data_IF_216827074603
#
_entry.id   IF_216827074603
#
_cell.length_a   1.000
_cell.length_b   1.000
_cell.length_c   1.000
_cell.angle_alpha   90.00
_cell.angle_beta   90.00
_cell.angle_gamma   90.00
#
_symmetry.space_group_name_H-M   'P 1'
#
loop_
_entity.id
_entity.type
_entity.pdbx_description
1 polymer ?
#
# COMPACT_ATOMS: atom_id res chain seq x y z
N UNK A 1 14.31 -1.34 23.42
CA UNK A 1 13.12 -2.55 22.96
C UNK A 1 12.41 -2.54 24.69
N UNK A 2 11.71 -2.07 25.02
CA UNK A 2 10.57 -2.02 26.47
C UNK A 2 10.38 -3.49 26.67
N UNK A 3 10.97 -4.44 27.55
CA UNK A 3 10.82 -5.33 28.22
C UNK A 3 9.35 -6.32 28.00
N UNK A 4 8.34 -5.26 28.98
CA UNK A 4 7.29 -5.80 29.23
C UNK A 4 6.15 -5.95 27.63
N UNK A 5 6.51 -5.47 26.59
CA UNK A 5 5.62 -5.35 24.97
C UNK A 5 6.30 -6.59 24.50
N UNK A 6 8.13 -6.81 24.33
CA UNK A 6 8.21 -7.99 23.69
C UNK A 6 7.18 -9.47 24.81
N UNK A 7 7.57 -9.38 26.21
CA UNK A 7 6.91 -10.23 27.21
C UNK A 7 5.58 -10.91 27.13
N UNK A 8 4.96 -9.38 26.85
CA UNK A 8 3.73 -9.88 26.17
C UNK A 8 3.14 -9.88 24.75
N UNK A 9 3.88 -9.67 24.10
CA UNK A 9 3.89 -10.39 22.70
C UNK A 9 4.38 -11.76 22.67
N UNK A 10 5.14 -12.49 23.38
CA UNK A 10 5.77 -13.77 23.21
C UNK A 10 4.50 -14.54 24.20
N UNK A 11 4.22 -13.88 25.56
CA UNK A 11 3.12 -15.08 25.92
C UNK A 11 1.73 -14.76 25.30
N UNK A 12 1.70 -13.80 24.76
CA UNK A 12 0.39 -14.29 23.61
C UNK A 12 0.77 -14.63 22.28
N UNK A 13 1.82 -14.59 21.55
CA UNK A 13 2.17 -15.56 20.07
C UNK A 13 2.40 -17.01 20.80
N UNK A 14 3.02 -17.42 22.24
CA UNK A 14 2.89 -19.15 22.66
C UNK A 14 1.14 -18.96 22.76
N UNK A 15 0.00 -18.50 22.70
CA UNK A 15 -0.86 -18.53 23.06
C UNK A 15 -1.92 -18.32 22.06
N UNK A 16 -2.11 -17.36 20.82
CA UNK A 16 -2.89 -16.71 20.29
C UNK A 16 -2.08 -16.30 19.08
N UNK A 17 -0.93 -16.34 18.76
CA UNK A 17 -0.15 -16.38 17.44
C UNK A 17 0.63 -17.09 16.83
N UNK A 18 0.06 -18.38 17.19
CA UNK A 18 0.99 -19.84 17.07
C UNK A 18 0.31 -20.02 15.59
N UNK A 19 1.36 -20.33 14.87
CA UNK A 19 0.89 -20.39 12.71
C UNK A 19 -0.09 -21.81 13.10
N UNK A 20 -1.04 -21.80 12.08
CA UNK A 20 -2.16 -23.05 11.77
C UNK A 20 -1.06 -24.47 12.35
N UNK A 21 -1.36 -25.27 12.05
CA UNK A 21 -0.82 -26.53 12.15
C UNK A 21 -0.47 -27.30 10.69
N UNK A 22 -1.02 -26.69 9.75
CA UNK A 22 -0.85 -27.15 8.24
C UNK A 22 0.41 -26.33 8.03
N UNK A 23 0.56 -24.80 8.50
CA UNK A 23 1.43 -24.04 8.14
C UNK A 23 2.60 -24.55 8.83
N UNK A 24 2.94 -24.94 9.99
CA UNK A 24 4.07 -25.38 10.62
C UNK A 24 4.69 -26.60 9.84
N UNK A 25 3.77 -28.01 8.91
CA UNK A 25 4.28 -28.47 8.64
C UNK A 25 4.90 -28.08 6.75
N UNK A 26 3.89 -27.22 6.48
CA UNK A 26 4.48 -26.72 5.32
C UNK A 26 5.81 -25.76 5.30
N UNK A 27 6.29 -25.03 6.17
CA UNK A 27 7.19 -24.79 6.59
C UNK A 27 8.55 -25.63 6.34
N UNK A 28 8.19 -26.40 7.39
CA UNK A 28 9.53 -27.53 7.72
C UNK A 28 9.69 -28.46 6.44
N UNK A 29 8.44 -28.51 5.54
CA UNK A 29 9.05 -29.03 4.26
C UNK A 29 9.77 -28.10 2.97
N UNK A 30 9.21 -26.67 3.56
CA UNK A 30 10.02 -25.64 2.28
C UNK A 30 11.50 -25.81 2.75
N UNK A 31 11.47 -25.82 3.93
CA UNK A 31 13.38 -25.98 4.59
C UNK A 31 14.02 -27.26 3.78
N UNK A 32 13.06 -28.02 3.85
CA UNK A 32 13.90 -29.33 3.59
C UNK A 32 14.15 -29.33 1.87
N UNK A 33 15.32 -29.32 1.80
CA UNK A 33 15.53 -29.20 -0.11
C UNK A 33 15.57 -30.44 -1.00
N UNK A 34 15.03 -31.65 -0.06
CA UNK A 34 14.53 -33.11 -0.39
C UNK A 34 13.21 -33.36 -0.80
N UNK A 35 12.10 -31.98 0.10
CA UNK A 35 11.28 -32.33 0.02
C UNK A 35 10.13 -32.14 -1.77
N UNK A 36 9.01 -32.82 -1.53
CA UNK A 36 8.93 -33.21 -3.00
C UNK A 36 7.05 -32.18 -3.52
N UNK A 37 6.69 -32.16 -4.45
CA UNK A 37 5.57 -31.48 -4.82
C UNK A 37 4.77 -32.55 -4.11
N UNK A 38 4.49 -33.64 -3.97
CA UNK A 38 3.32 -34.49 -3.21
C UNK A 38 3.63 -34.50 -1.77
N UNK A 39 4.39 -34.47 -1.36
CA UNK A 39 4.62 -34.38 0.15
C UNK A 39 4.09 -32.66 0.62
N UNK A 40 4.10 -31.75 0.01
CA UNK A 40 3.77 -30.69 -0.15
C UNK A 40 1.92 -30.93 -0.04
N UNK A 41 1.56 -31.25 -1.34
CA UNK A 41 0.38 -31.60 -1.42
C UNK A 41 -0.42 -32.44 -0.69
N UNK A 42 -0.16 -33.09 0.37
CA UNK A 42 -0.21 -34.09 1.02
C UNK A 42 -0.70 -33.82 2.18
N UNK A 43 0.05 -32.75 2.65
CA UNK A 43 0.12 -31.62 4.09
C UNK A 43 -1.37 -30.71 3.93
N UNK A 44 -1.38 -30.07 2.31
CA UNK A 44 -2.14 -29.00 2.13
C UNK A 44 -3.89 -29.20 2.42
N UNK A 45 -3.85 -30.63 1.52
CA UNK A 45 -5.44 -30.94 1.74
C UNK A 45 -5.96 -31.91 2.33
N UNK A 46 -5.01 -31.78 3.23
CA UNK A 46 -5.61 -32.02 5.16
C UNK A 46 -6.36 -31.03 5.51
N UNK A 47 -6.24 -29.74 4.80
CA UNK A 47 -6.61 -28.22 5.41
C UNK A 47 -7.48 -28.06 3.78
N UNK A 48 -8.91 -28.37 4.20
CA UNK A 48 -9.84 -27.64 3.02
C UNK A 48 -9.78 -26.22 2.81
N UNK A 49 -9.38 -25.58 3.55
CA UNK A 49 -10.04 -24.38 3.89
C UNK A 49 -8.60 -23.57 2.80
N UNK A 50 -7.31 -24.12 3.00
CA UNK A 50 -6.07 -23.45 2.68
C UNK A 50 -6.25 -23.80 1.18
N UNK A 51 -6.62 -25.24 1.20
CA UNK A 51 -6.53 -26.36 -0.36
C UNK A 51 -7.30 -25.58 -1.30
N UNK A 52 -8.57 -24.97 -1.00
CA UNK A 52 -9.65 -24.11 -1.51
C UNK A 52 -9.03 -23.14 -2.22
N UNK A 53 -8.43 -22.13 -1.67
CA UNK A 53 -7.80 -20.91 -1.77
C UNK A 53 -6.75 -20.62 -2.77
N UNK A 54 -5.92 -21.76 -2.01
CA UNK A 54 -4.77 -22.01 -2.98
C UNK A 54 -4.97 -22.34 -4.72
N UNK A 55 -6.34 -23.74 -4.65
CA UNK A 55 -6.83 -23.99 -6.27
C UNK A 55 -7.12 -22.54 -6.45
N UNK A 56 -8.07 -21.47 -5.86
CA UNK A 56 -8.58 -20.23 -6.66
C UNK A 56 -7.56 -19.48 -7.32
N UNK A 57 -6.59 -18.98 -6.27
CA UNK A 57 -5.56 -18.54 -6.97
C UNK A 57 -4.63 -18.67 -7.91
N UNK A 58 -4.20 -19.97 -7.96
CA UNK A 58 -3.64 -20.55 -9.21
C UNK A 58 -4.38 -20.94 -10.60
N UNK A 59 -5.62 -20.64 -10.19
CA UNK A 59 -6.59 -20.92 -11.66
C UNK A 59 -7.05 -18.74 -11.97
N UNK A 60 -6.37 -17.99 -11.34
CA UNK A 60 -6.25 -16.96 -11.59
C UNK A 60 -6.16 -16.30 -12.98
N UNK A 61 -6.10 -15.22 -13.57
CA UNK A 61 -5.75 -15.08 -14.78
C UNK A 61 -4.30 -14.69 -14.50
N UNK A 62 -4.17 -13.93 -13.27
CA UNK A 62 -3.04 -13.93 -13.03
C UNK A 62 -2.19 -14.48 -13.25
N UNK A 63 -2.09 -16.29 -12.86
CA UNK A 63 -0.90 -17.19 -13.21
C UNK A 63 -1.10 -17.87 -14.36
N UNK A 64 -2.06 -17.19 -15.02
CA UNK A 64 -2.32 -17.79 -16.81
C UNK A 64 -2.23 -19.11 -16.84
N UNK A 65 -3.19 -20.20 -16.02
CA UNK A 65 -3.14 -21.44 -16.14
C UNK A 65 -3.62 -21.65 -17.74
N UNK A 66 -2.83 -22.39 -18.34
CA UNK A 66 -3.40 -23.03 -19.77
C UNK A 66 -4.90 -24.16 -19.70
N UNK A 67 -5.22 -23.98 -18.61
CA UNK A 67 -6.00 -25.78 -18.44
C UNK A 67 -6.63 -25.15 -16.48
N UNK A 68 -7.73 -25.24 -16.26
CA UNK A 68 -8.05 -25.66 -15.10
C UNK A 68 -7.23 -26.32 -13.90
N UNK A 69 -6.54 -26.15 -13.13
CA UNK A 69 -5.75 -26.31 -11.96
C UNK A 69 -7.20 -27.24 -10.57
N UNK A 70 -7.04 -28.52 -11.01
CA UNK A 70 -8.16 -29.57 -10.07
C UNK A 70 -7.02 -29.70 -8.73
N UNK A 71 -6.08 -29.80 -8.75
CA UNK A 71 -5.11 -30.25 -7.47
C UNK A 71 -4.17 -29.78 -7.04
N UNK A 72 -3.76 -29.82 -5.45
CA UNK A 72 -2.52 -29.07 -5.32
C UNK A 72 -1.42 -29.29 -5.65
N UNK A 73 -0.72 -30.79 -6.03
CA UNK A 73 0.47 -31.18 -6.68
C UNK A 73 0.20 -30.59 -7.99
N UNK A 74 -0.63 -30.56 -8.93
CA UNK A 74 -0.79 -29.53 -10.19
C UNK A 74 -0.30 -28.19 -9.96
N UNK A 75 -0.76 -27.52 -8.88
CA UNK A 75 -0.93 -26.10 -8.57
C UNK A 75 0.91 -26.23 -8.39
N UNK A 76 1.58 -27.47 -7.40
CA UNK A 76 3.06 -26.77 -7.51
C UNK A 76 3.51 -27.18 -8.43
N UNK A 77 3.33 -28.16 -9.00
CA UNK A 77 4.24 -28.05 -10.07
C UNK A 77 4.18 -27.08 -11.49
N UNK A 78 3.13 -26.18 -11.05
CA UNK A 78 2.81 -25.25 -12.34
C UNK A 78 3.71 -23.90 -11.42
N UNK A 79 3.57 -23.52 -10.31
CA UNK A 79 3.96 -22.24 -9.96
C UNK A 79 5.14 -22.70 -8.85
N UNK A 80 5.06 -23.60 -8.34
CA UNK A 80 6.45 -23.64 -7.59
C UNK A 80 5.95 -23.73 -6.14
N UNK A 81 6.90 -24.92 -5.22
CA UNK A 81 6.99 -24.83 -3.78
C UNK A 81 7.01 -24.05 -3.29
N UNK A 82 8.34 -22.77 -3.37
CA UNK A 82 7.99 -21.90 -2.76
C UNK A 82 7.16 -20.61 -3.10
N UNK A 83 6.15 -20.32 -4.18
CA UNK A 83 5.27 -19.47 -4.57
C UNK A 83 3.77 -20.49 -3.86
N UNK A 84 3.45 -22.05 -3.67
CA UNK A 84 2.68 -22.40 -3.32
C UNK A 84 2.66 -22.08 -1.78
N UNK A 85 3.96 -22.04 -0.92
CA UNK A 85 4.58 -21.77 0.19
C UNK A 85 3.99 -20.55 0.85
N UNK A 86 4.17 -19.51 0.21
CA UNK A 86 3.64 -18.09 -0.15
C UNK A 86 2.02 -17.54 0.09
N UNK A 87 1.67 -18.53 -0.88
CA UNK A 87 0.66 -18.24 -0.67
C UNK A 87 -0.43 -18.62 0.44
N UNK A 88 -0.08 -19.93 0.92
CA UNK A 88 -0.49 -20.63 2.01
C UNK A 88 -0.31 -19.80 3.52
N UNK A 89 1.21 -19.02 3.30
CA UNK A 89 1.17 -17.87 4.69
C UNK A 89 0.33 -17.28 4.72
N UNK A 90 0.80 -16.37 3.43
CA UNK A 90 -0.56 -15.28 3.15
C UNK A 90 -1.75 -15.89 3.51
N UNK A 91 -2.43 -17.16 3.34
CA UNK A 91 -3.82 -16.97 3.22
C UNK A 91 -4.01 -17.87 4.80
N UNK A 92 -3.29 -17.94 5.37
CA UNK A 92 -3.51 -18.79 6.69
C UNK A 92 -3.16 -17.27 8.14
N UNK A 93 -2.52 -16.11 7.49
CA UNK A 93 -2.66 -15.31 8.56
C UNK A 93 -3.87 -14.38 8.77
N UNK A 94 -4.33 -14.39 7.10
CA UNK A 94 -5.28 -13.62 7.01
C UNK A 94 -6.53 -14.13 7.78
N UNK A 95 -6.77 -15.62 7.43
CA UNK A 95 -7.94 -16.22 8.08
C UNK A 95 -7.66 -16.33 9.69
N UNK A 96 -6.46 -15.85 10.65
CA UNK A 96 -5.91 -16.14 11.84
C UNK A 96 -6.55 -14.82 12.42
N UNK A 97 -6.48 -13.44 11.81
CA UNK A 97 -7.00 -12.30 11.88
C UNK A 97 -8.17 -11.99 11.44
N UNK A 98 -8.67 -12.82 11.04
CA UNK A 98 -10.36 -12.34 10.87
C UNK A 98 -11.05 -12.09 11.59
N UNK A 99 -11.17 -13.29 13.02
CA UNK A 99 -11.56 -13.29 14.49
C UNK A 99 -11.24 -11.64 15.03
N UNK A 100 -10.11 -11.16 14.86
CA UNK A 100 -9.64 -10.52 16.16
C UNK A 100 -10.21 -8.66 15.86
N UNK A 101 -10.84 -8.39 16.75
CA UNK A 101 -11.08 -7.51 17.25
C UNK A 101 -10.30 -5.94 16.82
N UNK A 102 -10.36 -5.40 15.94
CA UNK A 102 -9.25 -4.15 16.06
C UNK A 102 -10.04 -2.81 15.61
N UNK A 103 -9.21 -1.91 15.85
CA UNK A 103 -9.52 -0.60 15.64
C UNK A 103 -9.39 -0.17 14.42
N UNK A 104 -8.49 -0.73 13.25
CA UNK A 104 -8.75 -1.00 12.56
C UNK A 104 -9.24 -0.90 11.26
N UNK A 105 -9.76 -0.60 10.08
CA UNK A 105 -11.08 -0.66 8.93
C UNK A 105 -10.09 -1.92 8.35
N UNK A 106 -10.32 -3.02 8.65
CA UNK A 106 -10.38 -4.70 8.14
C UNK A 106 -9.83 -4.71 6.41
N UNK A 107 -11.22 -3.85 5.82
CA UNK A 107 -11.30 -4.33 4.40
C UNK A 107 -10.07 -3.24 3.97
N UNK A 108 -10.25 -1.94 4.23
CA UNK A 108 -8.88 -1.42 4.07
C UNK A 108 -7.58 -1.60 4.14
N UNK A 109 -7.21 -2.28 4.88
CA UNK A 109 -5.91 -2.94 5.71
C UNK A 109 -5.64 -3.81 4.62
N UNK A 110 -6.27 -4.55 4.26
CA UNK A 110 -6.31 -6.20 3.57
C UNK A 110 -6.09 -5.65 2.32
N UNK A 111 -6.70 -4.37 1.51
CA UNK A 111 -6.68 -4.11 0.78
C UNK A 111 -5.31 -3.12 0.20
N UNK A 112 -4.84 -2.54 0.90
CA UNK A 112 -3.20 -1.70 1.29
C UNK A 112 -2.31 -2.71 0.77
N UNK A 113 -2.56 -4.11 1.85
CA UNK A 113 -1.30 -5.19 2.14
C UNK A 113 -1.90 -5.70 0.66
N UNK A 114 -2.68 -6.13 0.11
CA UNK A 114 -2.67 -6.80 -0.92
C UNK A 114 -1.97 -5.90 -2.16
N UNK A 115 -2.14 -4.43 -2.06
CA UNK A 115 -1.82 -3.78 -3.13
C UNK A 115 -0.39 -3.58 -3.35
N UNK A 116 0.02 -3.39 -1.99
CA UNK A 116 1.33 -3.79 -1.46
C UNK A 116 2.30 -4.69 -2.18
N UNK A 117 2.11 -6.14 -1.45
CA UNK A 117 2.19 -7.55 -2.37
C UNK A 117 2.19 -7.71 -3.58
N UNK A 118 1.72 -6.85 -4.51
CA UNK A 118 1.61 -6.93 -5.79
C UNK A 118 2.29 -5.80 -7.03
N UNK A 119 2.43 -4.79 -6.20
CA UNK A 119 3.83 -3.70 -6.34
C UNK A 119 5.10 -3.98 -5.96
N UNK A 120 4.94 -4.95 -4.87
CA UNK A 120 6.54 -5.52 -4.59
C UNK A 120 6.50 -6.46 -5.54
N UNK A 121 6.00 -7.20 -6.05
CA UNK A 121 6.33 -8.31 -6.80
C UNK A 121 6.64 -7.68 -8.48
N UNK A 122 5.77 -6.48 -8.69
CA UNK A 122 5.93 -5.98 -10.09
C UNK A 122 7.01 -5.03 -10.29
N UNK A 123 7.41 -4.40 -8.99
CA UNK A 123 8.93 -3.61 -8.74
C UNK A 123 10.33 -4.69 -8.93
N UNK A 124 9.68 -6.06 -8.46
CA UNK A 124 10.80 -7.47 -8.58
C UNK A 124 11.00 -7.71 -9.80
N UNK A 125 10.20 -8.24 -10.60
CA UNK A 125 9.94 -8.61 -11.85
C UNK A 125 10.64 -7.68 -12.59
N UNK A 126 10.30 -6.17 -12.87
CA UNK A 126 10.86 -5.15 -13.58
C UNK A 126 12.07 -5.17 -13.13
N UNK A 127 12.74 -5.04 -12.49
CA UNK A 127 13.76 -5.01 -12.09
C UNK A 127 15.14 -6.37 -12.27
N UNK A 128 14.13 -7.01 -12.84
CA UNK A 128 14.86 -8.78 -12.52
C UNK A 128 15.06 -9.20 -11.49
N UNK A 129 14.80 -8.84 -10.60
CA UNK A 129 15.22 -9.16 -9.13
C UNK A 129 14.44 -10.67 -8.88
N UNK A 130 15.54 -11.85 -8.23
CA UNK A 130 14.84 -13.23 -7.83
C UNK A 130 14.39 -13.10 -7.07
N UNK A 131 13.05 -13.22 -6.69
CA UNK A 131 11.95 -13.66 -5.26
C UNK A 131 10.85 -12.66 -5.58
N UNK A 132 10.47 -12.31 -6.48
CA UNK A 132 9.40 -11.36 -6.54
C UNK A 132 8.37 -12.52 -5.57
N UNK A 133 8.01 -13.36 -5.28
CA UNK A 133 7.14 -14.24 -5.01
C UNK A 133 7.00 -14.17 -3.60
N UNK A 134 8.75 -14.27 -2.79
CA UNK A 134 8.81 -13.91 -1.33
C UNK A 134 8.53 -12.66 -0.90
N UNK A 135 8.54 -11.30 -2.26
CA UNK A 135 8.67 -10.17 -2.23
C UNK A 135 6.98 -9.91 -2.10
N UNK A 136 5.99 -10.51 -2.96
CA UNK A 136 4.60 -10.93 -2.88
C UNK A 136 4.65 -10.48 -1.42
N UNK A 137 4.79 -11.79 -0.61
CA UNK A 137 4.91 -12.26 0.74
C UNK A 137 5.24 -11.12 1.66
N UNK A 138 5.88 -10.98 1.53
CA UNK A 138 6.65 -9.36 2.23
C UNK A 138 5.60 -8.82 2.45
N UNK A 139 5.48 -8.00 1.32
CA UNK A 139 4.37 -7.00 1.04
C UNK A 139 3.31 -7.33 1.60
N UNK A 140 2.51 -8.39 1.32
CA UNK A 140 1.15 -8.65 1.92
C UNK A 140 1.36 -8.51 3.51
N UNK A 141 2.68 -8.85 4.12
CA UNK A 141 2.58 -8.75 5.20
C UNK A 141 3.59 -8.06 5.92
N UNK A 142 3.61 -6.65 5.07
CA UNK A 142 4.32 -5.61 6.10
C UNK A 142 3.99 -5.00 7.29
N UNK A 143 2.86 -4.50 7.11
CA UNK A 143 1.83 -4.26 7.69
C UNK A 143 1.43 -4.80 8.98
N UNK A 144 1.48 -6.67 9.53
CA UNK A 144 1.19 -7.71 10.21
C UNK A 144 1.18 -6.89 11.35
N UNK A 145 2.15 -6.49 11.84
CA UNK A 145 2.62 -5.80 13.22
C UNK A 145 1.65 -5.21 13.70
N UNK A 146 0.74 -4.35 13.09
CA UNK A 146 -0.33 -3.36 13.45
C UNK A 146 -1.18 -4.25 13.95
N UNK A 147 -1.67 -5.73 13.14
CA UNK A 147 -2.54 -6.61 13.67
C UNK A 147 -2.08 -7.03 15.21
N UNK A 148 -0.81 -7.56 15.19
CA UNK A 148 -0.36 -7.78 16.41
C UNK A 148 -0.22 -6.98 17.39
N UNK A 149 -0.16 -5.68 17.26
CA UNK A 149 0.14 -4.97 18.40
C UNK A 149 -1.70 -4.82 19.03
N UNK A 150 -2.47 -4.24 17.54
CA UNK A 150 -3.69 -3.89 18.16
C UNK A 150 -4.52 -4.97 18.92
N UNK A 151 -4.08 -6.13 18.51
CA UNK A 151 -4.74 -7.31 19.29
C UNK A 151 -4.30 -7.73 20.89
N UNK A 152 -2.90 -7.20 21.24
CA UNK A 152 -1.79 -7.31 21.93
C UNK A 152 -2.44 -6.43 23.14
N UNK A 153 -3.03 -5.01 22.29
CA UNK A 153 -2.70 -3.97 23.24
C UNK A 153 -4.11 -2.98 22.66
N UNK A 154 -5.30 -3.16 22.57
CA UNK A 154 -6.48 -2.65 22.18
C UNK A 154 -6.44 -1.23 22.36
N UNK A 155 -6.51 -0.71 23.68
CA UNK A 155 -6.63 0.46 24.19
C UNK A 155 -5.77 2.00 23.69
N UNK A 156 -3.95 0.85 24.13
CA UNK A 156 -3.32 1.95 23.71
C UNK A 156 -2.73 1.88 22.36
N UNK A 157 -2.87 0.90 21.39
CA UNK A 157 -3.19 1.03 20.03
C UNK A 157 -3.99 1.91 19.13
N UNK A 158 -5.59 2.09 19.64
CA UNK A 158 -6.19 2.99 19.54
C UNK A 158 -6.02 4.22 20.09
N UNK A 159 -5.37 4.55 21.34
CA UNK A 159 -5.18 5.78 21.45
C UNK A 159 -3.92 6.21 20.25
N UNK A 160 -2.44 5.41 20.34
CA UNK A 160 -1.88 5.77 19.06
C UNK A 160 -2.44 6.11 17.69
N UNK A 161 -3.39 4.91 17.50
CA UNK A 161 -3.88 5.01 16.00
C UNK A 161 -4.69 6.56 15.94
N UNK A 162 -5.46 6.87 16.58
CA UNK A 162 -6.29 8.34 16.80
C UNK A 162 -5.41 9.51 17.05
N UNK A 163 -4.36 9.27 17.05
CA UNK A 163 -3.23 10.81 17.63
C UNK A 163 -2.36 10.96 16.29
N UNK A 164 -2.16 9.59 15.66
CA UNK A 164 -1.35 10.21 14.68
C UNK A 164 -2.62 9.95 13.59
N UNK A 165 -3.84 9.62 13.28
CA UNK A 165 -4.77 10.59 12.27
C UNK A 165 -4.32 11.94 12.12
N UNK A 166 -3.95 12.53 13.49
CA UNK A 166 -4.14 14.21 13.70
C UNK A 166 -2.61 15.15 13.98
N UNK A 167 -1.61 14.15 14.53
CA UNK A 167 -0.59 15.01 14.71
C UNK A 167 0.91 13.29 14.45
N UNK A 168 1.59 14.05 13.59
CA UNK A 168 2.56 12.73 13.57
C UNK A 168 2.81 11.09 12.99
N UNK A 169 3.83 10.93 12.27
CA UNK A 169 3.61 9.68 11.66
C UNK A 169 3.33 8.42 12.68
N UNK A 170 2.76 7.53 12.12
CA UNK A 170 2.90 6.28 13.10
C UNK A 170 3.99 5.76 13.63
N UNK A 171 4.88 5.67 13.00
CA UNK A 171 6.01 5.02 13.56
C UNK A 171 6.87 5.76 14.90
N UNK A 172 6.89 7.08 14.69
CA UNK A 172 7.43 8.07 15.71
C UNK A 172 6.68 7.81 16.83
N UNK A 173 5.32 7.91 17.00
CA UNK A 173 4.41 7.74 18.01
C UNK A 173 4.89 6.06 18.73
N UNK A 174 4.52 4.98 18.07
CA UNK A 174 4.75 3.88 18.36
C UNK A 174 6.33 3.57 19.13
N UNK A 175 7.20 4.44 18.40
CA UNK A 175 8.72 4.11 18.77
C UNK A 175 8.82 5.43 20.05
N UNK A 176 8.30 6.09 20.43
CA UNK A 176 7.86 7.28 21.58
C UNK A 176 7.67 6.33 22.34
N UNK A 177 6.08 5.14 22.32
CA UNK A 177 5.75 4.83 23.44
C UNK A 177 6.05 3.20 23.72
N UNK A 178 6.28 2.48 22.87
CA UNK A 178 6.83 1.33 22.95
C UNK A 178 8.15 1.20 22.75
N UNK A 179 9.02 2.03 21.86
CA UNK A 179 10.69 1.62 21.87
C UNK A 179 10.97 0.64 20.90
N UNK A 180 10.09 0.46 20.00
CA UNK A 180 9.91 -0.11 19.27
C UNK A 180 8.52 0.28 17.90
N UNK A 181 8.30 -0.42 16.85
CA UNK A 181 7.61 -0.10 16.18
C UNK A 181 6.74 -1.23 15.15
N UNK A 182 5.60 -1.40 14.40
CA UNK A 182 5.01 -2.56 13.97
C UNK A 182 6.05 -3.51 12.97
N UNK A 183 6.98 -2.51 11.98
CA UNK A 183 7.54 -3.38 11.09
C UNK A 183 8.49 -4.18 12.15
N UNK A 184 8.99 -3.42 12.88
CA UNK A 184 10.25 -4.59 13.96
C UNK A 184 9.01 -5.81 15.36
N UNK A 185 8.15 -5.22 15.65
CA UNK A 185 7.28 -6.44 15.83
C UNK A 185 6.61 -7.37 14.71
N UNK A 186 6.23 -7.33 13.32
CA UNK A 186 5.43 -7.90 12.49
C UNK A 186 7.55 -8.91 12.14
N UNK A 187 8.48 -8.26 11.89
CA UNK A 187 9.63 -9.22 11.84
C UNK A 187 9.91 -10.16 12.24
N UNK A 188 9.91 -9.73 14.13
CA UNK A 188 10.19 -10.88 14.97
C UNK A 188 8.86 -11.85 15.20
N UNK A 189 7.31 -11.79 15.03
CA UNK A 189 6.67 -13.00 14.82
C UNK A 189 7.07 -13.76 13.85
N UNK A 190 7.39 -13.12 12.40
CA UNK A 190 7.90 -13.72 11.29
C UNK A 190 9.08 -14.66 11.44
N UNK A 191 9.92 -14.47 12.25
CA UNK A 191 11.50 -14.69 12.54
C UNK A 191 10.97 -16.23 13.97
N UNK A 192 10.51 -15.56 14.86
CA UNK A 192 9.67 -16.81 15.48
C UNK A 192 8.83 -18.27 14.60
N UNK A 193 8.14 -17.60 13.76
CA UNK A 193 7.53 -18.72 12.90
C UNK A 193 8.31 -19.34 11.93
N UNK A 194 10.29 -18.61 11.73
CA UNK A 194 11.13 -18.97 11.30
C UNK A 194 11.11 -19.27 9.67
N UNK A 195 10.13 -17.69 9.24
CA UNK A 195 9.94 -17.75 7.99
C UNK A 195 11.59 -17.66 7.52
N UNK A 196 11.89 -17.41 5.99
CA UNK A 196 12.68 -17.31 5.02
C UNK A 196 13.48 -15.54 5.43
N UNK A 197 14.44 -15.34 5.99
CA UNK A 197 15.31 -14.11 6.31
C UNK A 197 14.41 -13.02 5.70
N UNK A 198 14.73 -12.80 4.42
CA UNK A 198 14.60 -11.74 2.73
C UNK A 198 13.18 -11.83 3.30
N UNK A 199 11.95 -12.38 3.97
CA UNK A 199 10.57 -11.63 4.11
C UNK A 199 10.65 -11.03 6.03
N UNK A 200 11.55 -11.82 6.41
CA UNK A 200 11.32 -11.22 7.75
C UNK A 200 12.61 -10.06 7.92
N UNK A 201 13.04 -9.87 6.79
CA UNK A 201 13.93 -8.26 7.09
C UNK A 201 13.46 -7.37 6.09
N UNK A 202 12.30 -7.40 5.12
CA UNK A 202 11.69 -7.06 4.11
C UNK A 202 10.40 -6.07 4.98
N UNK A 203 10.36 -6.86 5.74
CA UNK A 203 9.05 -6.79 6.82
C UNK A 203 9.51 -5.73 8.15
N UNK A 204 10.41 -6.04 7.92
CA UNK A 204 11.14 -5.30 9.62
C UNK A 204 11.89 -4.14 8.83
N UNK A 205 12.51 -3.67 7.46
CA UNK A 205 13.02 -2.98 6.79
C UNK A 205 12.28 -1.79 6.61
N UNK A 206 10.57 -2.12 6.33
CA UNK A 206 9.48 -1.45 4.92
C UNK A 206 9.66 0.44 4.93
N UNK A 207 9.59 0.11 6.45
CA UNK A 207 9.76 2.00 7.02
C UNK A 207 11.24 2.58 6.91
N UNK A 208 12.04 1.81 7.09
CA UNK A 208 13.51 2.30 6.82
C UNK A 208 13.76 3.53 5.59
N UNK A 209 14.58 4.44 6.17
CA UNK A 209 15.27 5.67 5.48
C UNK A 209 15.99 5.67 4.90
N UNK A 210 16.56 5.19 3.00
CA UNK A 210 17.85 4.66 2.53
C UNK A 210 18.37 6.25 1.93
N UNK A 211 19.73 5.91 1.74
CA UNK A 211 20.06 7.20 0.77
C UNK A 211 20.42 6.57 -0.47
N UNK A 212 20.76 7.54 -0.82
CA UNK A 212 21.14 7.50 -2.99
C UNK A 212 22.27 6.90 -2.95
N UNK A 213 22.45 6.04 -3.77
CA UNK A 213 23.68 5.11 -4.02
C UNK A 213 23.40 3.90 -2.91
N UNK A 214 22.44 3.39 -2.17
CA UNK A 214 22.28 2.29 -1.75
C UNK A 214 21.95 1.08 -2.24
N UNK A 215 23.07 0.35 -3.21
CA UNK A 215 23.01 -0.56 -4.40
C UNK A 215 23.60 -2.00 -3.45
N UNK A 216 23.38 -2.00 -1.85
CA UNK A 216 23.36 -3.52 -1.31
C UNK A 216 22.56 -4.62 -1.83
N UNK A 217 22.53 -5.54 -2.30
CA UNK A 217 21.97 -6.28 -2.41
C UNK A 217 21.29 -7.03 -1.30
N UNK A 218 21.71 -6.92 -0.27
CA UNK A 218 20.78 -7.47 0.59
C UNK A 218 20.29 -6.68 1.47
N UNK A 219 19.66 -5.15 1.25
CA UNK A 219 18.99 -4.22 1.21
C UNK A 219 17.98 -3.90 -0.03
N UNK A 220 18.25 -4.65 -1.33
CA UNK A 220 17.18 -4.80 -2.66
C UNK A 220 15.82 -4.98 -1.79
N UNK A 221 15.41 -6.23 -1.37
CA UNK A 221 14.03 -6.78 -0.74
C UNK A 221 13.57 -5.69 -0.28
N UNK A 222 14.01 -4.82 0.82
CA UNK A 222 13.90 -4.02 2.03
C UNK A 222 13.54 -2.54 1.07
N UNK A 223 14.39 -2.57 0.25
CA UNK A 223 13.92 -0.70 -0.74
C UNK A 223 12.81 -1.32 -1.80
N UNK A 224 12.60 -2.68 -2.09
CA UNK A 224 11.00 -3.01 -3.07
C UNK A 224 9.95 -2.89 -1.87
N UNK A 225 9.90 -3.59 -1.10
CA UNK A 225 8.50 -3.47 -0.39
C UNK A 225 8.44 -2.10 0.30
N UNK A 226 9.34 -1.43 0.78
CA UNK A 226 9.64 0.17 1.33
C UNK A 226 8.79 1.00 -0.10
N UNK A 227 9.27 1.22 -1.21
CA UNK A 227 8.65 1.85 -2.36
C UNK A 227 7.22 1.73 -2.87
N UNK A 228 6.82 0.05 -2.65
CA UNK A 228 5.85 -0.65 -3.08
C UNK A 228 4.99 -0.09 -1.86
N UNK A 229 5.21 0.39 -1.22
CA UNK A 229 3.78 0.62 0.17
C UNK A 229 4.08 2.43 0.05
N UNK A 230 4.93 2.87 -0.74
CA UNK A 230 4.90 4.75 -0.56
C UNK A 230 4.16 4.99 -2.16
N UNK A 231 3.98 3.80 -3.20
CA UNK A 231 3.69 3.72 -4.54
C UNK A 231 1.89 3.28 -4.38
N UNK A 232 1.74 2.69 -3.64
CA UNK A 232 -0.01 2.52 -3.02
C UNK A 232 -0.60 2.91 -3.19
N UNK A 233 -1.95 3.18 -3.72
CA UNK A 233 -3.20 4.36 -3.61
C UNK A 233 -3.97 4.10 -2.54
N UNK A 234 -3.93 2.84 -2.47
CA UNK A 234 -4.68 2.66 -0.89
C UNK A 234 -4.15 2.73 0.68
N UNK A 235 -3.83 3.92 1.23
CA UNK A 235 -3.26 3.56 2.38
C UNK A 235 -4.19 3.18 3.30
N UNK A 236 -3.29 2.42 4.39
CA UNK A 236 -4.42 2.06 5.37
C UNK A 236 -4.38 3.42 6.59
N UNK A 237 -4.22 4.49 6.27
CA UNK A 237 -4.59 5.80 6.86
C UNK A 237 -4.45 7.15 5.94
N UNK A 238 -5.27 8.29 6.35
CA UNK A 238 -5.61 9.04 5.16
C UNK A 238 -4.14 9.80 5.78
N UNK A 239 -3.40 10.31 4.36
CA UNK A 239 -2.23 11.02 4.68
C UNK A 239 -2.39 12.08 4.30
N UNK A 240 -1.77 13.09 5.59
CA UNK A 240 -2.03 14.24 5.56
C UNK A 240 -0.97 15.28 4.73
N UNK A 241 -1.59 16.35 4.23
CA UNK A 241 -0.95 17.28 2.78
C UNK A 241 0.64 17.29 3.28
N UNK A 242 0.50 17.74 4.39
CA UNK A 242 1.99 17.83 5.03
C UNK A 242 3.10 16.89 4.46
N UNK A 243 3.08 15.80 5.02
CA UNK A 243 3.77 14.46 4.74
C UNK A 243 4.29 14.57 3.28
N UNK A 244 3.38 15.16 2.46
CA UNK A 244 4.06 14.51 0.47
C UNK A 244 5.22 14.93 0.08
N UNK A 245 5.75 16.02 1.06
CA UNK A 245 7.13 16.26 0.40
C UNK A 245 8.16 15.44 0.60
N UNK A 246 8.54 14.92 1.78
CA UNK A 246 9.39 14.53 1.99
C UNK A 246 8.92 13.23 1.74
N UNK A 247 7.96 12.36 1.47
CA UNK A 247 7.97 10.86 1.22
C UNK A 247 8.01 10.85 -0.74
N UNK A 248 8.08 11.71 -1.26
CA UNK A 248 8.25 12.04 -2.36
C UNK A 248 9.69 11.72 -2.89
N UNK A 249 10.37 12.76 -2.12
CA UNK A 249 11.75 12.26 -2.19
C UNK A 249 12.70 11.18 -1.70
N UNK A 250 11.93 10.76 -0.75
CA UNK A 250 12.29 9.35 -0.29
C UNK A 250 12.04 8.20 -1.51
N UNK A 251 10.86 8.26 -2.21
CA UNK A 251 10.66 7.40 -3.39
C UNK A 251 11.09 7.50 -4.09
N UNK A 252 11.74 8.65 -4.44
CA UNK A 252 12.93 8.76 -5.73
C UNK A 252 14.30 8.27 -5.53
N UNK A 253 14.41 8.75 -4.06
CA UNK A 253 15.69 7.78 -4.30
C UNK A 253 16.02 6.27 -3.93
N UNK A 254 14.53 5.94 -3.56
CA UNK A 254 14.65 4.25 -3.99
C UNK A 254 14.26 3.87 -5.33
N UNK A 255 13.69 5.14 -5.44
CA UNK A 255 13.63 3.86 -7.30
C UNK A 255 15.05 4.68 -8.17
N UNK A 256 15.56 5.19 -7.31
CA UNK A 256 16.86 5.45 -8.59
C UNK A 256 17.57 4.39 -7.81
N UNK A 257 17.53 3.79 -6.43
CA UNK A 257 19.04 3.02 -6.14
C UNK A 257 18.35 1.68 -6.97
N UNK A 258 17.15 1.49 -6.83
CA UNK A 258 16.60 -0.13 -7.53
C UNK A 258 16.86 0.18 -9.20
N UNK A 259 17.43 1.36 -9.71
CA UNK A 259 17.50 1.96 -11.20
C UNK A 259 15.60 1.78 -11.93
N UNK A 260 15.42 2.11 -11.36
CA UNK A 260 13.78 2.83 -11.55
C UNK A 260 13.75 4.35 -12.57
N UNK A 261 13.09 4.35 -13.34
CA UNK A 261 12.32 5.30 -13.79
C UNK A 261 11.21 6.22 -13.51
N UNK A 262 11.35 7.66 -13.41
CA UNK A 262 9.45 7.53 -13.22
C UNK A 262 8.57 7.51 -13.73
N UNK A 263 8.84 7.06 -15.48
CA UNK A 263 8.04 6.45 -16.20
C UNK A 263 7.71 4.86 -15.67
N UNK A 264 8.50 4.08 -15.33
CA UNK A 264 8.39 2.85 -14.59
C UNK A 264 7.50 2.82 -13.58
N UNK A 265 7.72 3.75 -12.42
CA UNK A 265 6.95 3.75 -11.18
C UNK A 265 5.52 4.22 -11.66
N UNK A 266 5.35 5.07 -12.64
CA UNK A 266 3.76 5.30 -13.00
C UNK A 266 2.88 4.15 -14.13
N UNK A 267 4.06 3.76 -14.69
CA UNK A 267 3.62 2.20 -15.23
C UNK A 267 3.04 1.11 -14.42
N UNK A 268 3.72 0.83 -13.72
CA UNK A 268 3.75 -0.24 -12.01
C UNK A 268 2.18 0.65 -11.11
N UNK A 269 2.21 1.39 -11.17
CA UNK A 269 1.00 2.11 -10.57
C UNK A 269 -0.43 2.22 -10.94
N UNK A 270 -0.23 2.54 -12.83
CA UNK A 270 -0.98 2.50 -13.16
C UNK A 270 -2.09 1.03 -14.01
N UNK A 271 -1.23 -0.07 -13.10
CA UNK A 271 -1.91 -1.47 -13.22
C UNK A 271 -2.53 -1.81 -12.12
N UNK A 272 -1.90 -1.30 -10.59
CA UNK A 272 -1.87 -1.97 -9.54
C UNK A 272 -3.71 -1.80 -9.04
N UNK A 273 -4.31 -0.83 -9.42
CA UNK A 273 -6.16 -0.88 -8.67
C UNK A 273 -6.11 -2.28 -9.77
N UNK A 274 -6.24 -2.06 -10.71
CA UNK A 274 -7.08 -3.55 -11.04
C UNK A 274 -6.68 -4.53 -11.43
N UNK A 275 -5.07 -5.01 -11.36
CA UNK A 275 -4.52 -6.33 -10.83
C UNK A 275 -5.11 -6.69 -9.04
N UNK A 276 -4.98 -5.73 -8.51
CA UNK A 276 -5.67 -5.53 -6.82
C UNK A 276 -7.17 -6.36 -6.62
N UNK A 277 -8.03 -5.39 -7.81
CA UNK A 277 -9.58 -5.79 -7.85
C UNK A 277 -9.46 -6.90 -7.95
N UNK A 278 -8.97 -7.75 -9.53
CA UNK A 278 -8.80 -9.44 -9.75
C UNK A 278 -8.41 -9.97 -8.96
N UNK A 279 -6.93 -9.86 -8.44
CA UNK A 279 -6.22 -10.89 -7.33
C UNK A 279 -7.39 -10.72 -5.97
N UNK A 280 -7.88 -9.85 -5.62
CA UNK A 280 -8.59 -9.87 -4.06
C UNK A 280 -9.83 -11.03 -4.03
N UNK A 281 -10.39 -10.95 -5.29
CA UNK A 281 -11.33 -12.24 -5.43
C UNK A 281 -11.12 -13.48 -5.67
N UNK A 282 -9.53 -13.75 -5.70
CA UNK A 282 -9.04 -14.92 -5.68
C UNK A 282 -8.68 -15.81 -5.10
N UNK A 283 -7.56 -14.20 -4.03
CA UNK A 283 -7.33 -14.83 -2.43
C UNK A 283 -8.45 -14.93 -1.42
N UNK A 284 -10.02 -14.52 -1.72
CA UNK A 284 -10.94 -14.27 -0.95
C UNK A 284 -10.70 -12.68 0.50
N UNK A 285 -9.71 -12.05 -0.35
CA UNK A 285 -9.65 -11.17 0.20
C UNK A 285 -10.22 -9.87 0.54
N UNK A 286 -11.30 -9.44 1.59
CA UNK A 286 -12.27 -8.75 1.54
C UNK A 286 -11.50 -7.27 1.51
N UNK A 287 -11.39 -6.65 0.22
CA UNK A 287 -10.97 -5.28 -0.23
C UNK A 287 -11.88 -4.67 -0.30
N UNK A 288 -13.17 -4.80 -0.23
CA UNK A 288 -14.55 -3.72 -0.70
C UNK A 288 -15.08 -4.14 -1.93
N UNK A 289 -16.02 -3.67 -2.02
CA UNK A 289 -17.07 -4.08 -3.43
C UNK A 289 -16.04 -2.50 -4.35
N UNK A 290 -16.30 -2.36 -5.79
CA UNK A 290 -15.56 -1.49 -6.72
C UNK A 290 -16.23 -0.11 -5.96
N UNK A 291 -17.78 0.02 -5.58
CA UNK A 291 -18.57 0.55 -5.11
C UNK A 291 -18.02 1.70 -3.71
N UNK A 292 -17.58 0.61 -3.18
CA UNK A 292 -17.15 1.67 -2.08
C UNK A 292 -15.73 2.00 -1.99
N UNK A 293 -15.25 1.37 -2.51
CA UNK A 293 -13.92 1.75 -3.06
C UNK A 293 -13.57 3.22 -4.05
N UNK A 294 -14.92 3.70 -4.67
CA UNK A 294 -15.05 4.68 -5.57
C UNK A 294 -15.71 5.56 -4.93
N UNK A 295 -16.94 5.07 -3.98
CA UNK A 295 -17.21 6.26 -2.59
C UNK A 295 -15.92 6.81 -2.08
N UNK A 296 -14.74 6.03 -1.57
CA UNK A 296 -14.08 6.59 -0.73
C UNK A 296 -13.35 7.13 -1.69
N UNK A 297 -12.61 6.88 -2.87
CA UNK A 297 -12.39 7.71 -3.91
C UNK A 297 -12.92 8.94 -3.91
N UNK A 298 -14.02 8.92 -4.32
CA UNK A 298 -15.17 10.20 -4.35
C UNK A 298 -15.05 11.07 -2.89
N UNK A 299 -15.20 10.29 -1.78
CA UNK A 299 -14.45 11.44 -0.62
C UNK A 299 -13.54 11.82 -0.31
N UNK A 300 -12.41 11.31 -0.52
CA UNK A 300 -10.73 11.97 -0.39
C UNK A 300 -10.52 12.85 -1.71
N UNK A 301 -11.11 12.76 -2.91
CA UNK A 301 -11.08 13.74 -3.64
C UNK A 301 -11.86 15.02 -3.13
N UNK A 302 -13.11 15.02 -2.39
CA UNK A 302 -13.81 16.14 -2.01
C UNK A 302 -13.15 16.59 -0.70
N UNK A 303 -12.52 16.19 0.22
CA UNK A 303 -11.86 16.05 1.58
C UNK A 303 -10.69 17.32 0.69
N UNK A 304 -9.76 16.65 -0.27
CA UNK A 304 -8.89 17.55 -1.44
C UNK A 304 -9.18 18.66 -1.42
N UNK A 305 -10.61 18.93 -1.69
CA UNK A 305 -11.01 19.82 -2.31
C UNK A 305 -11.71 20.96 -1.19
N UNK A 306 -12.02 21.05 -0.36
CA UNK A 306 -12.11 21.49 0.67
C UNK A 306 -10.82 21.98 1.51
N UNK A 307 -9.53 21.24 1.50
CA UNK A 307 -8.62 21.75 2.19
C UNK A 307 -8.00 22.84 1.19
N UNK A 308 -8.01 22.68 -0.32
CA UNK A 308 -7.45 23.98 -1.14
C UNK A 308 -7.97 24.95 -0.89
N UNK A 309 -10.09 24.78 -0.76
CA UNK A 309 -10.40 25.82 -0.66
C UNK A 309 -10.13 26.65 0.57
N UNK A 310 -10.32 25.90 1.67
CA UNK A 310 -9.72 26.62 3.13
C UNK A 310 -8.33 27.45 2.83
N UNK A 311 -7.10 27.19 1.90
CA UNK A 311 -5.98 27.43 1.48
C UNK A 311 -6.26 28.53 0.78
N UNK A 312 -7.34 28.71 0.21
CA UNK A 312 -7.66 29.96 -1.05
C UNK A 312 -7.88 30.90 -0.37
N UNK A 313 -9.52 30.76 0.91
CA UNK A 313 -9.92 31.79 1.82
C UNK A 313 -8.42 32.25 2.83
N UNK A 314 -7.61 31.15 3.23
CA UNK A 314 -6.52 31.88 4.13
C UNK A 314 -5.49 32.81 3.38
N UNK A 315 -5.11 32.58 1.95
CA UNK A 315 -4.62 33.44 0.92
C UNK A 315 -5.35 34.47 0.92
N UNK A 316 -6.50 34.59 0.94
CA UNK A 316 -7.34 35.94 0.67
C UNK A 316 -7.14 36.93 2.17
N UNK A 317 -7.26 36.51 2.81
CA UNK A 317 -7.05 36.69 4.04
C UNK A 317 -5.81 37.46 4.66
N UNK A 318 -4.66 36.93 4.10
CA UNK A 318 -2.94 37.08 3.98
C UNK A 318 -3.35 38.30 2.97
N UNK A 319 -3.75 38.47 1.79
CA UNK A 319 -3.34 39.52 1.34
C UNK A 319 -4.32 40.95 1.18
N UNK A 320 -5.52 40.53 2.10
CA UNK A 320 -5.86 42.09 2.59
C UNK A 320 -5.34 42.23 3.78
N UNK A 321 -4.33 41.62 4.61
CA UNK A 321 -3.06 42.32 5.52
C UNK A 321 -2.09 42.75 5.01
N UNK A 322 -1.82 42.32 3.64
CA UNK A 322 -0.27 42.92 3.01
C UNK A 322 -0.10 43.88 2.12
N UNK A 323 -1.09 45.36 2.61
CA UNK A 323 -1.06 45.90 1.40
C UNK A 323 0.31 46.94 1.58
N UNK A 324 1.31 46.63 1.39
CA UNK A 324 2.78 47.39 0.71
C UNK A 324 3.45 46.88 0.57
N UNK A 325 4.51 46.46 -0.41
CA UNK A 325 5.68 46.64 -0.84
C UNK A 325 5.49 45.81 -2.53
N UNK A 326 6.22 46.70 -2.98
CA UNK A 326 6.32 46.62 -4.64
C UNK A 326 7.35 44.91 -5.37
N UNK A 327 8.17 44.43 -4.49
CA UNK A 327 8.84 43.68 -4.86
C UNK A 327 7.73 42.48 -4.59
N UNK A 328 7.19 42.29 -3.51
CA UNK A 328 5.98 41.68 -3.18
C UNK A 328 4.74 41.21 -4.52
N UNK A 329 5.12 42.54 -5.12
CA UNK A 329 3.61 42.82 -6.10
C UNK A 329 3.75 42.18 -7.29
N UNK A 330 5.21 41.65 -8.14
CA UNK A 330 5.34 41.09 -9.08
C UNK A 330 5.83 39.37 -9.14
N UNK A 331 5.88 39.04 -7.41
CA UNK A 331 5.86 37.66 -6.80
C UNK A 331 4.44 37.53 -6.80
N UNK A 332 3.66 38.61 -6.00
CA UNK A 332 2.20 38.26 -6.09
C UNK A 332 1.05 37.77 -7.63
N UNK A 333 1.67 38.77 -8.19
CA UNK A 333 1.14 38.56 -9.76
C UNK A 333 1.74 37.27 -10.62
N UNK A 334 2.50 36.72 -10.02
CA UNK A 334 3.01 35.75 -10.54
C UNK A 334 2.40 34.23 -9.84
N UNK A 335 2.97 34.29 -8.82
CA UNK A 335 2.12 33.66 -7.85
C UNK A 335 -0.01 33.79 -8.16
N UNK A 336 -0.61 34.27 -8.19
CA UNK A 336 -1.83 34.68 -8.47
C UNK A 336 -2.12 34.31 -10.04
N UNK A 337 -1.53 34.63 -11.43
CA UNK A 337 -1.29 33.81 -12.81
C UNK A 337 -1.39 32.42 -12.41
N UNK A 338 -0.59 31.97 -11.51
CA UNK A 338 -0.52 30.30 -11.19
C UNK A 338 -1.77 29.97 -10.57
N UNK A 339 -1.94 30.38 -9.33
CA UNK A 339 -3.48 29.91 -8.50
C UNK A 339 -4.79 30.15 -9.00
N UNK A 340 -4.50 31.38 -9.96
CA UNK A 340 -5.99 31.21 -11.18
C UNK A 340 -5.78 30.47 -12.08
N UNK A 341 -4.80 30.20 -13.13
CA UNK A 341 -4.70 29.31 -13.91
C UNK A 341 -5.23 27.68 -13.15
N UNK A 342 -4.87 27.63 -12.08
CA UNK A 342 -5.30 26.20 -10.75
C UNK A 342 -6.43 26.06 -10.74
N UNK A 343 -7.18 27.35 -10.33
CA UNK A 343 -8.28 27.12 -10.02
C UNK A 343 -9.50 26.92 -11.54
N UNK A 344 -8.88 27.79 -12.38
CA UNK A 344 -9.75 27.15 -13.29
C UNK A 344 -9.70 26.17 -14.30
N UNK A 345 -8.22 25.18 -13.70
CA UNK A 345 -8.10 23.91 -14.27
C UNK A 345 -8.88 22.95 -13.00
N UNK A 346 -9.00 23.12 -11.58
CA UNK A 346 -9.64 22.21 -11.01
C UNK A 346 -11.33 22.31 -11.12
N UNK A 347 -11.37 23.74 -11.16
CA UNK A 347 -13.15 23.34 -11.54
C UNK A 347 -13.13 22.92 -13.32
N UNK A 348 -12.21 22.58 -13.98
CA UNK A 348 -12.89 21.71 -15.20
C UNK A 348 -12.55 20.39 -15.18
N UNK A 349 -11.63 20.51 -14.35
CA UNK A 349 -11.32 18.68 -13.95
C UNK A 349 -12.13 18.37 -12.88
N UNK A 350 -12.61 18.95 -11.75
CA UNK A 350 -14.01 18.52 -10.97
C UNK A 350 -15.26 18.28 -12.01
N UNK A 351 -15.22 19.53 -12.85
CA UNK A 351 -16.41 19.18 -13.91
C UNK A 351 -16.21 17.24 -14.84
N UNK A 352 -14.75 17.53 -15.38
CA UNK A 352 -14.82 16.24 -16.16
C UNK A 352 -14.93 15.04 -15.49
N UNK A 353 -14.61 15.26 -14.01
CA UNK A 353 -14.72 14.08 -13.09
C UNK A 353 -16.21 13.42 -12.94
N UNK A 354 -16.87 14.86 -12.53
CA UNK A 354 -18.61 14.40 -11.77
C UNK A 354 -19.18 13.88 -13.26
N UNK A 355 -18.93 14.66 -14.81
CA UNK A 355 -19.30 13.98 -15.57
C UNK A 355 -19.35 12.39 -15.70
N UNK A 356 -17.69 12.60 -15.61
CA UNK A 356 -17.39 10.74 -15.89
C UNK A 356 -17.89 9.79 -14.70
N UNK A 357 -18.28 10.47 -13.59
CA UNK A 357 -18.42 10.11 -11.87
C UNK A 357 -20.40 9.38 -12.98
N UNK A 358 -20.94 10.94 -13.25
CA UNK A 358 -22.38 10.26 -13.96
C UNK A 358 -22.58 9.11 -14.65
N UNK A 359 -21.72 8.88 -15.84
CA UNK A 359 -21.86 8.30 -16.49
C UNK A 359 -21.59 6.88 -16.62
N UNK A 360 -20.31 6.80 -15.50
CA UNK A 360 -20.46 5.57 -14.70
C UNK A 360 -21.71 5.16 -13.94
N UNK A 361 -22.18 5.90 -12.96
CA UNK A 361 -23.70 5.46 -12.36
C UNK A 361 -24.70 5.09 -13.48
N UNK A 362 -24.75 5.99 -14.43
CA UNK A 362 -25.74 5.77 -15.03
C UNK A 362 -25.58 4.49 -15.79
N UNK A 363 -24.55 3.69 -16.53
CA UNK A 363 -24.08 2.48 -16.79
C UNK A 363 -24.45 1.13 -15.50
N UNK A 364 -24.22 1.89 -14.48
CA UNK A 364 -24.25 0.96 -13.18
C UNK A 364 -25.88 0.69 -12.77
N UNK A 365 -26.83 1.48 -12.99
CA UNK A 365 -28.29 1.55 -12.80
C UNK A 365 -28.98 1.06 -13.93
N UNK A 366 -28.34 1.05 -15.30
CA UNK A 366 -29.16 0.17 -16.32
C UNK A 366 -28.57 -1.22 -16.62
N UNK A 367 -27.58 -1.81 -15.74
CA UNK A 367 -27.54 -3.57 -15.64
C UNK A 367 -26.52 -4.00 -16.93
N UNK A 368 -25.94 -2.64 -17.73
CA UNK A 368 -24.96 -2.93 -18.82
C UNK A 368 -23.08 -2.96 -18.23
N UNK A 369 -22.84 -4.15 -17.40
CA UNK A 369 -21.62 -4.55 -17.68
C UNK A 369 -21.40 -5.71 -18.17
N UNK A 370 -20.91 -5.74 -19.62
CA UNK A 370 -19.60 -5.79 -20.32
C UNK A 370 -19.32 -4.28 -20.58
N UNK A 371 -18.28 -4.03 -20.36
CA UNK A 371 -17.49 -2.63 -20.63
C UNK A 371 -16.77 -2.55 -22.25
N UNK A 372 -17.69 -2.32 -23.18
CA UNK A 372 -17.48 -3.03 -24.48
C UNK A 372 -16.89 -1.50 -25.00
N UNK A 373 -15.80 -1.39 -24.72
CA UNK A 373 -15.32 0.26 -25.05
C UNK A 373 -13.86 0.77 -24.35
N UNK A 374 -13.84 0.09 -22.91
CA UNK A 374 -12.68 0.48 -22.14
C UNK A 374 -13.14 1.80 -21.10
N UNK A 375 -14.65 2.30 -20.89
CA UNK A 375 -14.77 3.25 -20.40
C UNK A 375 -14.56 3.72 -19.13
N UNK A 376 -14.82 2.98 -18.44
CA UNK A 376 -14.51 2.95 -17.21
C UNK A 376 -12.79 3.31 -17.05
N UNK A 377 -12.05 2.15 -17.34
CA UNK A 377 -10.72 2.24 -17.38
C UNK A 377 -10.24 3.40 -18.06
N UNK A 378 -10.53 4.06 -19.07
CA UNK A 378 -10.31 5.45 -19.50
C UNK A 378 -10.59 7.06 -18.87
N UNK A 379 -11.61 6.34 -17.97
CA UNK A 379 -12.40 7.31 -16.90
C UNK A 379 -11.74 7.49 -15.70
N UNK A 380 -10.84 6.07 -14.77
CA UNK A 380 -10.18 5.97 -13.96
C UNK A 380 -8.80 6.45 -14.30
N UNK A 381 -8.47 5.98 -15.83
CA UNK A 381 -6.89 6.84 -16.09
C UNK A 381 -6.83 8.43 -16.22
N UNK A 382 -8.15 8.72 -17.09
CA UNK A 382 -7.84 10.68 -16.79
C UNK A 382 -8.32 11.38 -15.12
N UNK A 383 -8.74 10.03 -14.39
CA UNK A 383 -9.15 11.18 -12.93
C UNK A 383 -7.22 11.28 -12.47
N UNK A 384 -6.91 9.78 -12.64
CA UNK A 384 -5.76 9.84 -12.33
C UNK A 384 -4.54 10.75 -12.99
N UNK A 385 -4.64 11.34 -14.46
CA UNK A 385 -3.43 12.38 -14.65
C UNK A 385 -3.94 13.72 -14.38
N UNK A 386 -5.56 13.61 -14.03
CA UNK A 386 -6.03 15.64 -13.70
C UNK A 386 -5.14 15.18 -12.12
N UNK A 387 -5.49 14.01 -11.19
CA UNK A 387 -5.10 14.38 -9.48
C UNK A 387 -3.58 14.47 -9.96
N UNK A 388 -2.56 14.06 -10.68
CA UNK A 388 -0.91 13.90 -10.68
C UNK A 388 -0.62 15.56 -10.96
N UNK A 389 -1.64 15.71 -12.29
CA UNK A 389 -1.48 17.48 -12.52
C UNK A 389 -2.21 18.42 -11.31
N UNK A 390 -2.93 18.31 -10.88
CA UNK A 390 -3.14 19.01 -9.70
C UNK A 390 -2.37 18.81 -8.43
N UNK A 391 -2.04 17.36 -7.94
CA UNK A 391 -0.32 17.73 -6.67
C UNK A 391 1.03 18.19 -8.03
N UNK A 392 1.20 18.62 -8.86
CA UNK A 392 2.39 19.35 -9.76
C UNK A 392 1.97 20.75 -9.36
N UNK A 393 0.92 21.62 -9.74
CA UNK A 393 0.63 22.73 -9.95
C UNK A 393 0.92 23.07 -8.04
N UNK A 394 0.50 22.10 -7.33
CA UNK A 394 0.37 22.39 -5.73
C UNK A 394 1.79 22.63 -5.63
N UNK A 395 2.60 21.73 -6.11
CA UNK A 395 4.25 21.76 -5.79
C UNK A 395 4.60 23.05 -6.39
N UNK A 396 4.38 23.80 -6.86
CA UNK A 396 4.91 25.45 -7.45
C UNK A 396 4.62 25.75 -6.47
N UNK A 397 3.23 25.72 -6.13
CA UNK A 397 2.81 26.74 -5.32
C UNK A 397 3.61 26.58 -3.95
N UNK A 398 3.26 25.53 -3.56
CA UNK A 398 4.20 25.33 -2.38
C UNK A 398 5.70 25.88 -2.02
N UNK A 399 6.21 25.44 -3.55
CA UNK A 399 7.85 25.91 -4.04
C UNK A 399 7.64 27.74 -3.98
N UNK A 400 6.85 28.02 -4.54
CA UNK A 400 6.99 29.72 -4.54
C UNK A 400 6.41 30.44 -3.67
N UNK A 401 5.58 29.73 -2.35
CA UNK A 401 5.16 30.14 -1.02
C UNK A 401 6.61 29.83 -0.34
N UNK A 402 7.53 28.90 -0.28
CA UNK A 402 8.62 28.88 0.35
C UNK A 402 10.01 30.03 0.21
N UNK A 403 9.50 30.48 -1.14
CA UNK A 403 10.80 30.96 -1.70
C UNK A 403 10.81 32.26 -1.53
N UNK A 404 11.65 33.30 -0.34
CA UNK A 404 11.63 34.74 -0.09
C UNK A 404 12.37 35.12 -0.82
N UNK A 405 12.04 36.35 -1.86
CA UNK A 405 12.67 37.07 -2.60
C UNK A 405 14.26 37.62 -1.87
N UNK A 406 15.01 37.12 -2.55
CA UNK A 406 16.31 37.21 -2.03
C UNK A 406 16.62 38.74 -2.15
N UNK A 407 16.65 39.23 -1.22
CA UNK A 407 16.80 40.53 -1.15
C UNK A 407 18.42 40.97 -1.19
N UNK A 408 18.50 41.16 -3.05
CA UNK A 408 20.18 41.85 -3.39
C UNK A 408 19.35 42.93 -3.40
N UNK A 409 20.20 43.50 -2.03
CA UNK A 409 20.65 45.21 -2.27
C UNK A 409 21.34 45.89 -3.09
#
# INVERSE_FOLDING_TARGET
MDNELIKKILDDSVKLYSPPQTLVEVLRLTKDETSTADELAAVLVKDPVVTTRILRVVNSPYYGAARKIGSVSQAVVMIGMRQVTALVLATSIYGLTEKWESVLDRVRFWRHSLEVAIASRNIAEEIGFKGADELFVAGLLHDFGMLIMDNSFPDKFREIWEESQDHGGMIDLEETFWGTNHARVGQFVLEQWQLPDMICESVGHHHNVFISGTDDEELIPSQIVNLANRISQFPVRERQVTDAGFEKENCLIIAGNLGLSSSDLLNIQKELFSQTISESKYLEFDVGSTDDILLEANRLLFEQYMTVESLLEENRRMNQQTAGEQVKRGFLEAFKGTTSAFTVYLGKASASILERAHAVQSGLDSGAIVDPGGLVASSVKSIVENVETVNSIMRDIVFLSQTEPALYY
#
